data_IF_766971784038
#
_entry.id   IF_766971784038
#
_cell.length_a   1.000
_cell.length_b   1.000
_cell.length_c   1.000
_cell.angle_alpha   90.00
_cell.angle_beta   90.00
_cell.angle_gamma   90.00
#
_symmetry.space_group_name_H-M   'P 1'
#
loop_
_entity.id
_entity.type
_entity.pdbx_description
1 polymer ?
#
# COMPACT_ATOMS: atom_id res chain seq x y z
N UNK A 1 -26.19 -3.97 6.60
CA UNK A 1 -26.16 -4.80 7.82
C UNK A 1 -25.53 -3.94 9.70
N UNK A 2 -26.41 -4.86 11.07
CA UNK A 2 -25.89 -3.96 12.05
C UNK A 2 -24.44 -3.86 12.69
N UNK A 3 -23.60 -4.24 11.62
CA UNK A 3 -22.35 -4.37 11.85
C UNK A 3 -21.16 -3.75 10.97
N UNK A 4 -22.05 -2.92 10.35
CA UNK A 4 -21.23 -1.43 9.37
C UNK A 4 -22.20 -0.51 9.27
N UNK A 5 -21.32 0.78 9.92
CA UNK A 5 -21.88 2.14 9.81
C UNK A 5 -21.60 2.72 9.07
N UNK A 6 -22.15 3.20 7.82
CA UNK A 6 -21.80 3.69 6.45
C UNK A 6 -21.99 5.08 6.51
N UNK A 7 -22.60 6.02 8.18
CA UNK A 7 -22.66 7.12 7.45
C UNK A 7 -21.15 7.47 8.71
N UNK A 8 -20.38 7.17 9.33
CA UNK A 8 -18.88 7.31 9.06
C UNK A 8 -17.88 7.17 8.53
N UNK A 9 -18.22 6.60 6.99
CA UNK A 9 -17.42 6.22 5.89
C UNK A 9 -17.73 7.71 4.72
N UNK A 10 -16.84 8.24 4.53
CA UNK A 10 -16.78 9.88 3.85
C UNK A 10 -16.75 8.78 2.24
N UNK A 11 -15.74 7.71 2.18
CA UNK A 11 -15.39 7.44 0.39
C UNK A 11 -15.13 6.23 0.74
N UNK A 12 -15.60 4.83 -0.45
CA UNK A 12 -15.27 3.86 -0.75
C UNK A 12 -14.50 3.96 -2.02
N UNK A 13 -13.33 2.75 -2.13
CA UNK A 13 -12.39 3.18 -2.85
C UNK A 13 -11.79 1.64 -3.54
N UNK A 14 -11.77 1.57 -5.12
CA UNK A 14 -11.25 0.37 -5.45
C UNK A 14 -9.66 0.10 -5.50
N UNK A 15 -9.46 -1.13 -5.11
CA UNK A 15 -7.74 -1.47 -5.31
C UNK A 15 -7.57 -2.01 -5.80
N UNK A 16 -7.01 -2.71 -7.02
CA UNK A 16 -6.21 -4.02 -7.79
C UNK A 16 -5.78 -5.11 -6.97
N UNK A 17 -5.86 -6.45 -6.71
CA UNK A 17 -5.09 -7.21 -6.84
C UNK A 17 -3.52 -6.73 -6.89
N UNK A 18 -3.45 -6.50 -7.98
CA UNK A 18 -1.53 -6.09 -8.09
C UNK A 18 -1.38 -5.37 -7.71
N UNK A 19 -1.73 -4.58 -6.81
CA UNK A 19 -1.91 -2.99 -6.72
C UNK A 19 -1.50 -2.98 -4.96
N UNK A 20 -2.15 -4.03 -4.68
CA UNK A 20 -2.36 -4.70 -3.32
C UNK A 20 -0.96 -4.75 -2.54
N UNK A 21 -0.60 -6.30 -3.95
CA UNK A 21 -0.01 -7.50 -3.60
C UNK A 21 1.37 -7.12 -3.79
N UNK A 22 1.88 -6.07 -4.68
CA UNK A 22 2.52 -5.73 -5.36
C UNK A 22 2.98 -4.64 -4.29
N UNK A 23 2.26 -3.61 -3.81
CA UNK A 23 2.55 -2.83 -2.31
C UNK A 23 2.87 -4.01 -0.87
N UNK A 24 2.60 -4.10 -0.99
CA UNK A 24 2.63 -5.41 0.14
C UNK A 24 3.78 -5.75 0.03
N UNK A 25 4.61 -6.47 -1.00
CA UNK A 25 5.76 -6.96 -1.59
C UNK A 25 6.84 -5.91 -1.27
N UNK A 26 6.20 -4.98 -1.74
CA UNK A 26 7.76 -3.46 -1.61
C UNK A 26 7.94 -3.01 -0.67
N UNK A 27 6.59 -3.30 0.32
CA UNK A 27 7.11 -2.59 2.18
C UNK A 27 7.92 -4.00 2.67
N UNK A 28 7.44 -4.68 2.26
CA UNK A 28 8.75 -5.64 2.80
C UNK A 28 9.79 -5.78 2.48
N UNK A 29 10.12 -5.34 1.30
CA UNK A 29 11.59 -5.87 0.35
C UNK A 29 12.08 -4.34 1.14
N UNK A 30 11.45 -3.28 0.75
CA UNK A 30 12.08 -1.64 1.02
C UNK A 30 11.96 -1.51 2.59
N UNK A 31 10.82 -1.30 3.30
CA UNK A 31 11.10 -1.01 4.67
C UNK A 31 10.58 -2.26 5.92
N UNK A 32 11.18 -3.42 5.26
CA UNK A 32 11.47 -4.36 6.38
C UNK A 32 10.08 -4.83 7.38
N UNK A 33 8.89 -4.21 6.68
CA UNK A 33 7.53 -4.85 7.32
C UNK A 33 6.61 -5.78 6.72
N UNK A 34 6.78 -6.68 6.94
CA UNK A 34 6.01 -8.22 6.47
C UNK A 34 4.54 -7.65 6.75
N UNK A 35 3.72 -7.42 6.15
CA UNK A 35 2.30 -6.65 6.27
C UNK A 35 1.43 -8.09 4.82
N UNK A 36 -0.09 -8.39 4.91
CA UNK A 36 -0.78 -9.02 4.37
C UNK A 36 -1.37 -8.16 3.01
N UNK A 37 -1.92 -8.85 2.07
CA UNK A 37 -2.48 -7.99 1.00
C UNK A 37 -3.45 -6.83 1.03
N UNK A 38 -4.48 -6.84 2.22
CA UNK A 38 -5.23 -5.85 2.20
C UNK A 38 -4.11 -4.74 2.85
N UNK A 39 -3.21 -4.85 3.81
CA UNK A 39 -2.99 -3.74 4.26
C UNK A 39 -1.51 -2.58 3.06
N UNK A 40 -1.35 -4.14 2.34
CA UNK A 40 -0.64 -3.67 0.93
C UNK A 40 -1.48 -2.45 0.07
N UNK A 41 -2.82 -3.07 0.02
CA UNK A 41 -3.73 -1.90 -0.57
C UNK A 41 -4.31 -0.88 0.05
N UNK A 42 -4.74 -0.63 1.51
CA UNK A 42 -4.97 0.28 2.14
C UNK A 42 -3.51 1.55 2.12
N UNK A 43 -2.05 1.14 1.93
CA UNK A 43 -0.81 2.16 1.70
C UNK A 43 -1.11 2.43 0.44
N UNK A 44 -1.36 1.57 -0.72
CA UNK A 44 -0.82 2.07 -2.15
C UNK A 44 -1.99 3.03 -1.83
N UNK A 45 -3.44 3.13 -1.98
CA UNK A 45 -4.42 4.31 -2.13
C UNK A 45 -4.01 5.38 -0.94
N UNK A 46 -3.50 5.29 -0.22
CA UNK A 46 -3.10 6.45 1.06
C UNK A 46 -1.64 6.95 0.21
N UNK A 47 -0.83 6.89 -0.29
CA UNK A 47 0.54 7.25 -1.28
C UNK A 47 -0.15 7.39 -2.36
N UNK A 48 -1.54 7.37 -3.37
CA UNK A 48 -1.64 7.29 -4.24
C UNK A 48 -2.75 9.00 -4.46
N UNK A 49 -3.53 9.26 -2.95
CA UNK A 49 -4.36 10.14 -2.56
C UNK A 49 -3.20 11.46 -1.98
N UNK A 50 -1.99 10.77 -1.10
CA UNK A 50 -0.92 11.88 -0.90
C UNK A 50 -0.05 12.64 -1.94
N UNK A 51 -0.27 11.55 -3.46
CA UNK A 51 0.39 12.00 -4.63
C UNK A 51 -0.49 12.71 -5.27
N UNK A 52 -1.72 12.51 -5.52
CA UNK A 52 -2.70 13.31 -6.19
C UNK A 52 -3.13 14.63 -5.63
N UNK A 53 -2.66 15.05 -4.14
CA UNK A 53 -2.65 16.37 -3.64
C UNK A 53 -4.62 16.32 -2.75
N UNK A 54 -5.11 14.87 -2.77
CA UNK A 54 -5.97 14.63 -2.24
C UNK A 54 -5.93 14.76 -1.33
N UNK A 55 -5.14 13.85 -0.43
CA UNK A 55 -4.77 14.28 1.07
C UNK A 55 -3.39 15.00 1.74
N UNK A 56 -3.50 15.63 2.87
CA UNK A 56 -2.21 16.32 3.19
C UNK A 56 -2.63 16.13 4.64
N UNK A 57 -0.98 16.75 5.20
CA UNK A 57 -0.86 16.35 6.70
C UNK A 57 -0.56 14.95 6.97
N UNK A 58 -0.92 14.72 8.30
CA UNK A 58 -0.38 13.11 9.37
C UNK A 58 -1.99 12.08 8.51
N UNK A 59 -1.17 11.11 7.73
CA UNK A 59 -2.05 10.00 7.49
C UNK A 59 -1.89 8.81 8.52
N UNK A 60 -3.35 7.92 8.72
CA UNK A 60 -2.83 6.95 9.17
C UNK A 60 -3.92 5.54 8.50
N UNK A 61 -2.92 4.73 8.35
CA UNK A 61 -3.42 3.73 7.97
C UNK A 61 -3.44 1.84 8.78
N UNK A 62 -4.02 1.42 8.34
CA UNK A 62 -4.16 0.34 9.50
C UNK A 62 -3.76 -1.17 8.90
N UNK A 63 -2.68 -1.81 9.71
CA UNK A 63 -1.87 -2.78 9.47
C UNK A 63 -2.96 -3.67 10.18
N UNK A 64 -3.65 -4.69 8.91
CA UNK A 64 -4.61 -5.40 9.67
C UNK A 64 -4.19 -7.02 10.00
N UNK A 65 -3.03 -7.26 9.46
CA UNK A 65 -2.28 -8.71 9.91
C UNK A 65 -1.20 -8.80 9.60
N UNK A 66 -0.40 -9.70 9.96
CA UNK A 66 1.21 -10.37 9.24
C UNK A 66 1.35 -10.87 8.25
N UNK A 67 2.05 -10.94 7.31
CA UNK A 67 2.48 -11.09 6.32
C UNK A 67 2.59 -12.71 5.88
N UNK A 68 3.33 -13.21 7.31
CA UNK A 68 4.01 -14.72 7.53
C UNK A 68 2.82 -15.94 7.24
N UNK A 69 1.16 -15.79 7.26
CA UNK A 69 0.62 -16.44 6.74
C UNK A 69 0.49 -16.43 5.44
N UNK A 70 1.11 -15.63 4.46
CA UNK A 70 0.77 -15.67 2.94
C UNK A 70 1.89 -16.07 2.11
N UNK A 71 3.32 -16.72 3.08
CA UNK A 71 4.73 -16.56 2.25
C UNK A 71 4.36 -17.36 1.22
N UNK A 72 3.32 -18.83 1.28
CA UNK A 72 3.51 -20.14 0.08
C UNK A 72 2.28 -18.80 -0.82
N UNK A 73 1.55 -17.68 -0.65
CA UNK A 73 0.92 -17.16 -1.75
C UNK A 73 1.24 -15.54 -2.25
N UNK A 74 0.84 -14.43 -1.96
CA UNK A 74 1.35 -13.23 -2.18
C UNK A 74 3.08 -13.10 -1.99
N UNK A 75 3.36 -13.70 -1.46
CA UNK A 75 5.15 -13.52 -1.32
C UNK A 75 5.81 -14.47 -2.09
N UNK A 76 5.13 -15.47 -2.66
CA UNK A 76 5.52 -16.17 -3.55
C UNK A 76 5.70 -15.97 -4.65
N UNK A 77 6.91 -15.56 -5.35
CA UNK A 77 6.85 -15.55 -7.02
C UNK A 77 6.32 -16.46 -8.09
N UNK A 78 6.53 -17.57 -8.24
CA UNK A 78 5.50 -18.59 -9.16
C UNK A 78 4.06 -18.19 -8.82
N UNK A 79 3.68 -18.22 -7.65
CA UNK A 79 2.53 -18.16 -7.13
C UNK A 79 1.35 -16.89 -8.06
N UNK A 80 2.52 -15.47 -7.70
CA UNK A 80 1.95 -14.45 -7.77
C UNK A 80 2.19 -15.03 -9.76
N UNK A 81 3.13 -15.00 -10.13
CA UNK A 81 3.20 -15.47 -11.93
C UNK A 81 1.86 -16.45 -13.14
N UNK A 82 1.64 -16.96 -11.86
CA UNK A 82 0.28 -18.40 -12.71
C UNK A 82 -0.59 -17.34 -12.62
N UNK A 83 -1.07 -16.34 -11.38
CA UNK A 83 -1.91 -15.93 -11.18
C UNK A 83 -2.26 -14.30 -12.16
N UNK A 84 -0.69 -14.06 -12.94
CA UNK A 84 -0.51 -13.12 -13.81
C UNK A 84 -0.84 -11.62 -12.62
N UNK A 85 -0.55 -11.55 -11.47
CA UNK A 85 -0.25 -10.96 -10.52
C UNK A 85 1.08 -9.78 -10.26
N UNK A 86 1.72 -10.09 -11.31
CA UNK A 86 3.18 -9.50 -11.21
C UNK A 86 3.34 -8.27 -12.38
N UNK A 87 3.41 -6.87 -11.65
CA UNK A 87 3.71 -5.84 -11.92
C UNK A 87 4.73 -4.81 -12.01
N UNK A 88 6.12 -4.76 -11.97
CA UNK A 88 6.86 -4.08 -11.57
C UNK A 88 6.67 -2.38 -11.87
N UNK A 89 5.83 -2.35 -12.71
CA UNK A 89 5.40 -0.77 -12.63
C UNK A 89 5.09 -0.27 -11.17
N UNK A 90 4.11 -1.02 -10.16
CA UNK A 90 3.79 -0.59 -9.10
C UNK A 90 4.85 -0.12 -8.42
N UNK A 91 6.17 -0.73 -8.14
CA UNK A 91 7.47 -0.89 -7.26
C UNK A 91 8.08 0.28 -7.91
N UNK A 92 7.95 0.83 -9.23
CA UNK A 92 8.60 1.98 -9.75
C UNK A 92 7.87 3.11 -9.46
N UNK A 93 6.15 3.40 -9.77
CA UNK A 93 5.23 4.16 -9.05
C UNK A 93 5.69 4.50 -7.73
N UNK A 94 5.97 3.78 -6.76
CA UNK A 94 5.88 3.71 -5.29
C UNK A 94 7.17 4.48 -4.47
N UNK A 95 8.04 3.64 -5.67
CA UNK A 95 9.64 4.62 -5.51
C UNK A 95 9.52 5.83 -5.98
N UNK A 96 8.74 6.51 -7.28
CA UNK A 96 8.15 7.79 -7.27
C UNK A 96 7.83 8.43 -6.03
N UNK A 97 6.99 8.24 -5.64
CA UNK A 97 5.50 8.90 -4.36
C UNK A 97 6.58 8.89 -3.76
N UNK A 98 7.57 8.00 -2.74
CA UNK A 98 7.73 8.09 -1.53
C UNK A 98 9.56 8.82 -1.55
N UNK A 99 10.26 8.80 -2.85
CA UNK A 99 11.49 9.54 -3.08
C UNK A 99 11.02 11.00 -3.72
N UNK A 100 10.39 11.88 -3.82
CA UNK A 100 10.16 13.20 -4.03
C UNK A 100 9.56 13.48 -2.36
N UNK A 101 9.54 13.06 -1.61
CA UNK A 101 8.84 13.33 -0.14
C UNK A 101 10.04 13.41 0.93
N UNK A 102 11.00 12.31 0.78
CA UNK A 102 12.23 11.73 1.54
C UNK A 102 12.61 13.50 1.97
N UNK A 103 12.24 13.75 0.78
CA UNK A 103 13.47 15.47 0.12
C UNK A 103 12.50 16.55 0.92
N UNK A 104 11.26 16.56 1.18
CA UNK A 104 10.17 17.64 1.77
C UNK A 104 10.39 17.62 2.91
N UNK A 105 10.69 16.64 3.74
CA UNK A 105 10.80 16.37 5.14
C UNK A 105 12.22 17.13 5.42
N UNK A 106 13.34 17.15 5.16
CA UNK A 106 14.42 17.87 4.83
C UNK A 106 14.21 19.46 5.41
N UNK A 107 12.96 20.27 5.34
CA UNK A 107 12.72 21.64 4.82
C UNK A 107 12.03 21.88 6.07
N UNK A 108 12.23 21.67 7.14
CA UNK A 108 11.56 22.33 8.72
C UNK A 108 12.69 22.27 9.51
N UNK A 109 13.67 22.52 9.42
CA UNK A 109 14.51 23.05 10.23
C UNK A 109 15.11 24.99 9.94
N UNK A 110 13.74 25.42 10.22
CA UNK A 110 14.08 26.82 11.18
C UNK A 110 13.22 27.06 11.86
#
# INVERSE_FOLDING_TARGET
GRALDYGCIDEGVQVTDIQAFETARYIARRKGLLVGGSTGGAIYKALEFIASGKLTGTIVTTVVDGGEKYLGTIFDDDWMAKRRLLDPSIAAQLDGWLTTREHAVGCVLD
#
